data_IF_101236769765
#
_entry.id   IF_101236769765
#
_cell.length_a   1.000
_cell.length_b   1.000
_cell.length_c   1.000
_cell.angle_alpha   90.00
_cell.angle_beta   90.00
_cell.angle_gamma   90.00
#
_symmetry.space_group_name_H-M   'P 1'
#
loop_
_entity.id
_entity.type
_entity.pdbx_description
1 polymer ?
#
# COMPACT_ATOMS: atom_id res chain seq x y z
N UNK A 1 11.81 10.45 16.57
CA UNK A 1 11.59 10.45 15.37
C UNK A 1 10.51 9.79 14.84
N UNK A 2 9.42 10.55 13.65
CA UNK A 2 8.64 9.99 13.17
C UNK A 2 8.62 8.70 12.02
N UNK A 3 7.66 8.47 11.70
CA UNK A 3 7.99 6.94 10.21
C UNK A 3 8.70 8.03 9.27
N UNK A 4 7.89 9.05 8.51
CA UNK A 4 8.52 9.57 7.40
C UNK A 4 10.40 10.31 7.52
N UNK A 5 10.09 10.59 9.07
CA UNK A 5 11.96 11.21 8.97
C UNK A 5 12.77 9.78 8.87
N UNK A 6 12.59 8.51 9.94
CA UNK A 6 13.29 7.51 9.67
C UNK A 6 13.21 6.97 8.35
N UNK A 7 12.43 7.07 7.52
CA UNK A 7 12.39 6.40 5.96
C UNK A 7 13.24 6.93 5.30
N UNK A 8 12.96 8.46 5.55
CA UNK A 8 13.85 9.00 4.38
C UNK A 8 15.40 9.30 5.23
N UNK A 9 15.64 9.07 6.72
CA UNK A 9 16.99 8.52 7.04
C UNK A 9 17.83 7.85 6.13
N UNK A 10 16.93 6.89 6.00
CA UNK A 10 16.98 5.00 5.64
C UNK A 10 17.27 5.20 3.99
N UNK A 11 16.61 5.77 3.64
CA UNK A 11 16.47 5.79 2.34
C UNK A 11 17.34 7.26 1.07
N UNK A 12 16.73 7.92 1.83
CA UNK A 12 17.71 8.95 1.39
C UNK A 12 16.91 9.49 0.20
N UNK A 13 15.65 9.38 0.30
CA UNK A 13 14.53 9.66 -0.97
C UNK A 13 13.19 10.49 0.04
N UNK A 14 13.16 11.31 -0.70
CA UNK A 14 11.38 11.98 0.09
C UNK A 14 10.00 10.83 -0.49
N UNK A 15 9.74 10.85 1.06
CA UNK A 15 8.52 9.64 0.93
C UNK A 15 7.22 10.92 0.58
N UNK A 16 5.83 10.34 0.20
CA UNK A 16 5.14 10.95 -0.48
C UNK A 16 4.28 11.08 0.63
N UNK A 17 3.47 10.46 1.37
CA UNK A 17 3.29 9.85 2.53
C UNK A 17 2.77 8.10 3.17
N UNK A 18 2.86 8.76 4.28
CA UNK A 18 3.44 7.45 5.63
C UNK A 18 1.39 7.60 6.15
N UNK A 19 0.80 6.31 5.82
CA UNK A 19 -0.39 5.74 7.15
C UNK A 19 0.15 4.57 7.55
N UNK A 20 -0.67 4.35 9.10
CA UNK A 20 -0.57 3.45 9.48
C UNK A 20 -2.00 2.95 9.84
N UNK A 21 -2.07 1.74 10.21
CA UNK A 21 -3.09 1.26 11.71
C UNK A 21 -2.10 0.52 12.55
N UNK A 22 -2.70 -0.09 13.36
CA UNK A 22 -2.15 -0.53 14.66
C UNK A 22 -1.14 -1.34 14.48
N UNK A 23 -1.23 -1.93 13.17
CA UNK A 23 -0.48 -3.24 12.93
C UNK A 23 0.45 -2.94 11.76
N UNK A 24 -0.08 -2.18 10.75
CA UNK A 24 0.71 -1.96 9.54
C UNK A 24 1.18 -0.36 9.36
N UNK A 25 2.37 -0.28 8.77
CA UNK A 25 2.96 0.93 8.35
C UNK A 25 2.92 1.16 6.76
N UNK A 26 2.42 1.79 6.08
CA UNK A 26 2.12 1.68 4.78
C UNK A 26 3.20 3.26 4.35
N UNK A 27 4.34 3.16 3.54
CA UNK A 27 5.34 4.12 2.48
C UNK A 27 4.46 4.10 1.41
N UNK A 28 3.61 5.33 0.86
CA UNK A 28 3.99 5.61 -0.38
C UNK A 28 5.10 6.56 -1.03
N UNK A 29 5.22 5.78 -1.72
CA UNK A 29 7.23 5.77 -2.46
C UNK A 29 6.57 6.94 -3.72
N UNK A 30 7.40 7.96 -4.02
CA UNK A 30 6.93 8.50 -5.12
C UNK A 30 7.32 7.94 -6.70
N UNK A 31 6.43 7.98 -7.72
CA UNK A 31 6.84 7.33 -9.25
C UNK A 31 8.10 7.45 -9.81
N UNK A 32 8.41 5.92 -10.00
CA UNK A 32 10.10 5.98 -10.52
C UNK A 32 11.06 6.11 -9.56
N UNK A 33 10.84 6.08 -7.79
CA UNK A 33 11.72 5.98 -7.28
C UNK A 33 12.28 4.23 -6.07
N UNK A 34 11.05 3.96 -6.49
CA UNK A 34 11.24 2.67 -6.03
C UNK A 34 12.37 1.34 -6.26
N UNK A 35 12.72 1.88 -7.28
CA UNK A 35 14.13 0.93 -7.78
C UNK A 35 15.45 1.84 -7.93
N UNK A 36 15.25 2.49 -7.07
CA UNK A 36 16.81 3.63 -6.75
C UNK A 36 16.58 3.16 -5.40
N UNK A 37 15.45 2.73 -4.78
CA UNK A 37 15.27 2.32 -3.36
C UNK A 37 16.37 0.74 -2.84
N UNK A 38 15.53 0.25 -3.59
CA UNK A 38 16.20 -1.17 -3.65
C UNK A 38 17.35 -1.31 -3.65
N UNK A 39 17.98 -0.57 -5.11
CA UNK A 39 19.24 -0.46 -5.56
C UNK A 39 20.14 -0.68 -4.22
N UNK A 40 19.83 0.68 -3.84
CA UNK A 40 21.05 1.06 -2.42
C UNK A 40 20.76 0.69 -1.46
N UNK A 41 19.50 0.07 -0.97
CA UNK A 41 19.49 -0.96 0.31
C UNK A 41 18.51 -2.05 0.09
N UNK A 42 19.23 -2.97 -0.52
CA UNK A 42 18.51 -3.90 -0.52
C UNK A 42 17.47 -4.92 0.55
N UNK A 43 17.68 -4.60 2.04
CA UNK A 43 17.46 -4.92 3.06
C UNK A 43 16.25 -3.89 3.58
N UNK A 44 16.30 -2.56 2.37
CA UNK A 44 15.30 -1.89 3.16
C UNK A 44 14.11 -1.91 4.43
N UNK A 45 13.29 -2.86 3.98
CA UNK A 45 12.10 -3.52 4.63
C UNK A 45 12.26 -4.11 5.94
N UNK A 46 13.49 -4.99 5.73
CA UNK A 46 13.86 -5.31 6.96
C UNK A 46 14.43 -4.61 8.19
N UNK A 47 14.76 -3.40 7.29
CA UNK A 47 15.55 -2.43 8.40
C UNK A 47 14.28 -1.42 9.32
N UNK A 48 13.42 -1.14 8.10
CA UNK A 48 12.59 -0.71 8.65
C UNK A 48 11.47 -0.92 9.45
N UNK A 49 11.19 -2.81 9.40
CA UNK A 49 10.32 -3.54 9.91
C UNK A 49 11.46 -3.72 11.57
N UNK A 50 12.72 -3.93 11.18
CA UNK A 50 13.16 -4.05 12.83
C UNK A 50 13.00 -3.05 13.72
N UNK A 51 13.14 -1.39 13.54
CA UNK A 51 13.24 0.06 13.94
C UNK A 51 11.73 0.25 14.27
N UNK A 52 10.46 -0.41 13.32
CA UNK A 52 9.25 0.40 14.05
C UNK A 52 8.56 -1.15 14.38
N UNK A 53 8.97 -2.03 14.32
CA UNK A 53 8.14 -3.45 14.68
C UNK A 53 6.76 -3.93 14.86
N UNK A 54 6.15 -3.08 12.90
CA UNK A 54 5.21 -3.61 12.49
C UNK A 54 5.40 -3.82 10.89
N UNK A 55 4.16 -4.70 10.49
CA UNK A 55 4.64 -5.19 9.59
C UNK A 55 4.93 -3.71 8.19
N UNK A 56 5.35 -3.79 7.50
CA UNK A 56 5.52 -2.35 6.37
C UNK A 56 5.26 -2.80 4.69
N UNK A 57 4.62 -1.90 4.39
CA UNK A 57 4.17 -1.91 3.26
C UNK A 57 4.94 -0.58 2.60
N UNK A 58 5.86 -1.32 1.16
CA UNK A 58 5.86 0.09 0.61
C UNK A 58 5.52 -0.32 -0.81
N UNK A 59 4.10 0.75 -1.27
CA UNK A 59 3.96 1.22 -2.24
C UNK A 59 4.67 2.28 -3.50
N UNK A 60 5.13 2.15 -4.05
CA UNK A 60 4.98 3.24 -5.68
C UNK A 60 3.75 3.70 -6.34
N UNK A 61 3.70 5.05 -6.01
CA UNK A 61 2.74 6.09 -6.55
C UNK A 61 2.08 5.67 -8.06
N UNK A 62 1.20 5.64 -8.59
CA UNK A 62 0.88 5.65 -9.74
C UNK A 62 -0.15 6.69 -10.32
N UNK A 63 -0.12 6.94 -11.73
CA UNK A 63 -1.52 8.04 -11.76
C UNK A 63 -2.58 7.03 -12.43
N UNK A 64 -2.02 5.73 -12.84
CA UNK A 64 -3.03 4.38 -12.82
C UNK A 64 -4.01 3.98 -11.89
N UNK A 65 -5.10 3.74 -11.57
CA UNK A 65 -5.98 3.18 -10.76
C UNK A 65 -5.26 1.66 -10.29
N UNK A 66 -5.50 1.02 -11.98
CA UNK A 66 -4.83 -0.45 -11.80
C UNK A 66 -3.87 -0.15 -11.19
N UNK A 67 -3.04 -0.18 -12.02
CA UNK A 67 -1.39 -0.18 -11.16
C UNK A 67 -1.30 0.71 -9.81
N UNK A 68 -1.72 1.10 -8.93
CA UNK A 68 -2.07 1.73 -7.78
C UNK A 68 -2.28 0.61 -7.13
N UNK A 69 -3.56 -0.03 -7.15
CA UNK A 69 -4.35 -1.08 -6.38
C UNK A 69 -3.49 -2.43 -6.45
N UNK A 70 -2.65 -2.44 -7.65
CA UNK A 70 -1.80 -3.84 -7.60
C UNK A 70 -0.44 -3.13 -6.88
N UNK A 71 0.05 -2.15 -7.02
CA UNK A 71 1.35 -1.67 -6.17
C UNK A 71 1.08 -1.68 -4.87
N UNK A 72 -0.55 -1.80 -3.83
CA UNK A 72 -0.39 -1.50 -2.54
C UNK A 72 -0.87 -2.89 -2.00
N UNK A 73 -1.27 -3.42 -2.98
CA UNK A 73 -2.18 -4.83 -2.31
C UNK A 73 -0.52 -5.96 -2.97
N UNK A 74 0.44 -5.59 -3.88
CA UNK A 74 1.25 -6.78 -4.13
C UNK A 74 1.90 -7.93 -3.94
N UNK A 75 1.83 -7.49 -2.35
CA UNK A 75 2.47 -8.66 -1.42
C UNK A 75 1.04 -9.36 -0.61
N UNK A 76 0.35 -9.39 -1.05
CA UNK A 76 -0.76 -10.16 -0.58
C UNK A 76 -1.38 -11.33 -2.04
N UNK A 77 -0.13 -11.41 -3.00
CA UNK A 77 -0.76 -12.58 -3.98
C UNK A 77 -1.85 -11.70 -4.89
N UNK A 78 -1.87 -10.64 -5.25
CA UNK A 78 -3.33 -10.09 -5.72
C UNK A 78 -3.34 -11.10 -7.50
N UNK A 79 -4.29 -11.93 -7.33
CA UNK A 79 -4.84 -12.28 -8.82
C UNK A 79 -5.60 -12.07 -9.71
N UNK A 80 -6.53 -10.95 -9.34
CA UNK A 80 -7.15 -10.21 -10.49
C UNK A 80 -8.12 -8.93 -9.92
N UNK A 81 -8.13 -8.05 -10.48
CA UNK A 81 -7.96 -6.29 -10.02
C UNK A 81 -9.73 -6.15 -10.86
N UNK A 82 -10.75 -6.02 -10.58
CA UNK A 82 -12.03 -5.23 -11.19
C UNK A 82 -12.33 -4.19 -10.48
N UNK A 83 -12.38 -3.31 -11.83
CA UNK A 83 -12.73 -1.40 -11.69
C UNK A 83 -13.84 -1.49 -12.05
N UNK A 84 -15.08 -1.60 -11.50
CA UNK A 84 -16.20 -1.15 -12.02
C UNK A 84 -16.71 0.27 -11.69
N UNK A 85 -16.46 1.39 -13.26
CA UNK A 85 -16.71 2.97 -13.18
C UNK A 85 -17.93 3.10 -13.17
N UNK A 86 -18.34 3.62 -12.60
CA UNK A 86 -20.51 4.42 -12.37
C UNK A 86 -19.66 6.00 -12.16
N UNK A 87 -20.99 6.54 -12.16
CA UNK A 87 -21.13 7.91 -12.13
C UNK A 87 -20.17 8.80 -11.12
N UNK A 88 -19.18 8.97 -11.40
CA UNK A 88 -18.29 9.72 -10.60
C UNK A 88 -17.40 8.82 -9.53
N UNK A 89 -17.75 7.58 -9.58
CA UNK A 89 -17.62 7.04 -8.39
C UNK A 89 -16.95 5.51 -8.93
N UNK A 90 -15.97 5.08 -8.46
CA UNK A 90 -15.33 3.85 -8.69
C UNK A 90 -15.43 2.75 -7.53
N UNK A 91 -15.92 1.67 -7.97
CA UNK A 91 -15.79 0.45 -7.24
C UNK A 91 -14.45 -0.57 -7.53
N UNK A 92 -14.00 -0.85 -6.44
CA UNK A 92 -12.68 -2.14 -6.69
C UNK A 92 -12.87 -3.57 -6.10
N UNK A 93 -13.06 -4.35 -6.93
CA UNK A 93 -12.75 -5.89 -5.64
C UNK A 93 -11.75 -6.54 -6.66
N UNK A 94 -10.81 -6.76 -5.75
CA UNK A 94 -9.35 -7.15 -5.81
C UNK A 94 -9.86 -8.89 -5.37
N UNK A 95 -9.20 -9.85 -6.03
CA UNK A 95 -9.26 -11.57 -5.57
C UNK A 95 -7.54 -11.69 -5.54
N UNK A 96 -7.15 -12.11 -4.20
CA UNK A 96 -6.15 -12.44 -3.58
C UNK A 96 -5.62 -13.67 -3.35
N UNK A 97 -4.48 -14.40 -2.86
CA UNK A 97 -4.31 -15.78 -2.41
C UNK A 97 -5.54 -16.02 -1.45
N UNK A 98 -5.84 -17.28 -1.06
CA UNK A 98 -7.09 -17.19 0.35
C UNK A 98 -6.61 -17.40 1.10
N UNK A 99 -5.33 -17.53 1.16
CA UNK A 99 -4.48 -17.61 2.59
C UNK A 99 -4.32 -15.96 3.01
N UNK A 100 -4.16 -14.99 2.23
CA UNK A 100 -3.86 -13.66 2.50
C UNK A 100 -5.35 -12.76 2.69
N UNK A 101 -6.19 -13.23 2.43
CA UNK A 101 -7.61 -12.41 2.42
C UNK A 101 -7.75 -12.26 3.90
N UNK A 102 -7.51 -12.44 5.26
CA UNK A 102 -7.84 -11.91 6.35
C UNK A 102 -6.93 -11.17 6.54
N UNK A 103 -5.48 -11.08 5.77
CA UNK A 103 -4.15 -10.01 6.08
C UNK A 103 -4.37 -8.74 5.41
N UNK A 104 -5.42 -8.88 4.60
CA UNK A 104 -5.56 -7.67 3.54
C UNK A 104 -7.19 -6.95 3.88
N UNK A 105 -7.57 -7.70 4.45
CA UNK A 105 -9.13 -7.10 5.46
C UNK A 105 -8.43 -6.77 6.70
N UNK A 106 -7.59 -7.47 7.10
CA UNK A 106 -7.14 -7.27 8.52
C UNK A 106 -8.44 -7.39 9.89
N UNK A 107 -7.64 -6.82 10.97
CA UNK A 107 -8.67 -7.04 12.29
C UNK A 107 -9.69 -5.87 12.09
N UNK A 108 -11.36 -6.49 11.89
CA UNK A 108 -11.96 -5.49 11.85
C UNK A 108 -12.39 -4.71 10.51
N UNK A 109 -11.58 -5.46 9.48
CA UNK A 109 -11.32 -4.40 8.20
C UNK A 109 -10.71 -2.89 8.51
N UNK A 110 -9.65 -3.02 9.75
CA UNK A 110 -8.73 -1.83 9.51
C UNK A 110 -7.89 -1.42 8.24
N UNK A 111 -7.65 -2.90 7.71
CA UNK A 111 -6.39 -2.86 6.35
C UNK A 111 -6.55 -2.61 5.45
N UNK A 112 -7.89 -3.16 4.96
CA UNK A 112 -8.99 -2.85 3.89
C UNK A 112 -9.23 -1.42 3.59
N UNK A 113 -9.35 -0.75 4.81
CA UNK A 113 -10.32 0.39 4.63
C UNK A 113 -9.51 1.62 5.17
N UNK A 114 -7.94 1.49 5.36
CA UNK A 114 -7.13 2.14 5.03
C UNK A 114 -6.32 2.20 3.77
N UNK A 115 -6.09 1.02 3.09
CA UNK A 115 -5.61 0.96 1.37
C UNK A 115 -6.69 1.98 0.83
N UNK A 116 -8.39 1.67 0.95
CA UNK A 116 -9.61 2.74 0.38
C UNK A 116 -9.09 3.52 0.63
N UNK A 117 -9.05 4.06 1.70
CA UNK A 117 -8.76 5.89 2.38
C UNK A 117 -7.80 6.30 1.24
N UNK A 118 -6.06 5.30 1.08
CA UNK A 118 -5.28 5.79 0.37
C UNK A 118 -5.44 6.05 -1.01
N UNK A 119 -6.06 5.38 -2.03
CA UNK A 119 -6.74 4.88 -3.05
C UNK A 119 -7.30 6.21 -3.58
N UNK A 120 -8.65 6.38 -2.48
CA UNK A 120 -9.34 8.03 -2.58
C UNK A 120 -8.76 8.95 -2.76
N UNK A 121 -7.49 9.47 -2.23
CA UNK A 121 -6.52 10.66 -2.19
C UNK A 121 -6.25 10.86 -3.79
N UNK A 122 -6.23 9.55 -4.67
CA UNK A 122 -5.81 10.22 -5.63
C UNK A 122 -6.84 9.57 -6.78
N UNK A 123 -7.68 8.61 -6.36
CA UNK A 123 -8.51 8.55 -7.86
C UNK A 123 -10.24 8.54 -6.72
N UNK A 124 -11.32 8.71 -7.55
CA UNK A 124 -12.77 9.09 -7.51
C UNK A 124 -13.02 7.34 -6.83
N UNK A 125 -12.61 6.59 -5.70
CA UNK A 125 -12.44 5.30 -5.13
C UNK A 125 -13.97 5.64 -3.91
N UNK A 126 -15.02 4.59 -4.64
CA UNK A 126 -15.99 5.00 -3.71
C UNK A 126 -15.58 3.80 -2.29
N UNK A 127 -15.20 2.11 -2.86
CA UNK A 127 -15.27 0.99 -2.17
C UNK A 127 -13.96 0.17 -2.70
N UNK A 128 -13.34 -0.61 -2.01
CA UNK A 128 -12.55 -1.26 -2.41
C UNK A 128 -12.54 -2.74 -1.10
N UNK A 129 -13.52 -3.60 -1.66
CA UNK A 129 -13.64 -5.15 -1.53
C UNK A 129 -12.58 -5.81 -1.96
N UNK A 130 -12.55 -7.32 -1.08
CA UNK A 130 -11.64 -9.29 -1.20
C UNK A 130 -13.00 -9.66 -1.68
N UNK A 131 -12.79 -10.19 -3.08
CA UNK A 131 -13.74 -11.18 -3.44
C UNK A 131 -13.23 -12.15 -2.56
N UNK A 132 -14.00 -13.09 -2.38
CA UNK A 132 -14.11 -14.14 -1.39
C UNK A 132 -14.04 -15.72 -2.02
#
# INVERSE_FOLDING_TARGET
MGYIALFESVTHENLRECVETEDLVLFVVNEKKMGNIFKRNPNVVSVLKERINKHIIMAEASRDLLTMTRNLLFRYGVREIHINWKEGQTDIQVSVAPEEIGRVIGKEGRNIKLFREVLARYFPVHSLSVKQ
#
